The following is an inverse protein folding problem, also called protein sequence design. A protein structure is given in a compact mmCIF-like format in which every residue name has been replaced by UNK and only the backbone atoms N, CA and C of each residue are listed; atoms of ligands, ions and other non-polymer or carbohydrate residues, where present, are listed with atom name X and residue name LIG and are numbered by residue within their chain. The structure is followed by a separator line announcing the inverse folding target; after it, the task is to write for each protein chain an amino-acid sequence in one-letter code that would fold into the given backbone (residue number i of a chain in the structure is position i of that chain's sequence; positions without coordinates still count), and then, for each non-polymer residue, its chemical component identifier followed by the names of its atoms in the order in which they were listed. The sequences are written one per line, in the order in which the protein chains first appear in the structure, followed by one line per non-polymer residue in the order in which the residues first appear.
data_IF_685173525432
#
_entry.id   IF_685173525432
#
_cell.length_a   1.000
_cell.length_b   1.000
_cell.length_c   1.000
_cell.angle_alpha   90.00
_cell.angle_beta   90.00
_cell.angle_gamma   90.00
#
_symmetry.space_group_name_H-M   'P 1'
#
loop_
_entity.id
_entity.type
_entity.pdbx_description
1 polymer ?
#
# COMPACT_ATOMS: atom_id res chain seq x y z
N UNK A 1 -10.22 -16.83 11.72
CA UNK A 1 -8.71 -17.42 11.66
C UNK A 1 -8.38 -17.51 10.30
N UNK A 2 -8.70 -18.76 9.41
CA UNK A 2 -8.59 -18.77 8.11
C UNK A 2 -7.98 -17.58 6.92
N UNK A 3 -9.54 -16.59 7.24
CA UNK A 3 -9.63 -15.41 6.59
C UNK A 3 -8.78 -14.44 6.79
N UNK A 4 -8.58 -14.42 7.69
CA UNK A 4 -7.57 -13.23 8.38
C UNK A 4 -5.83 -13.93 7.85
N UNK A 5 -5.61 -14.95 8.12
CA UNK A 5 -4.02 -15.80 7.83
C UNK A 5 -3.91 -15.36 6.09
N UNK A 6 -5.39 -15.52 5.22
CA UNK A 6 -5.55 -15.23 3.69
C UNK A 6 -5.05 -13.64 3.42
N UNK A 7 -6.08 -12.78 4.30
CA UNK A 7 -5.78 -11.37 4.01
C UNK A 7 -4.30 -10.82 4.42
N UNK A 8 -4.25 -11.21 5.39
CA UNK A 8 -2.26 -10.91 5.77
C UNK A 8 -1.45 -11.19 4.77
N UNK A 9 -1.53 -11.84 3.85
CA UNK A 9 -0.69 -12.97 2.43
C UNK A 9 -1.11 -11.60 1.27
N UNK A 10 -2.45 -11.50 1.24
CA UNK A 10 -2.30 -10.36 0.13
C UNK A 10 -1.89 -8.93 0.43
N UNK A 11 -2.31 -8.58 1.79
CA UNK A 11 -2.24 -7.03 2.09
C UNK A 11 -0.45 -7.08 1.80
N UNK A 12 0.70 -8.60 2.52
CA UNK A 12 1.86 -8.51 2.13
C UNK A 12 2.83 -8.22 0.49
N UNK A 13 1.88 -9.14 -0.27
CA UNK A 13 1.88 -8.95 -1.57
C UNK A 13 1.54 -7.29 -2.01
N UNK A 14 0.42 -6.85 -1.83
CA UNK A 14 0.40 -5.58 -2.09
C UNK A 14 1.33 -4.72 -1.69
N UNK A 15 1.57 -4.66 -0.19
CA UNK A 15 3.14 -3.34 0.24
C UNK A 15 3.99 -3.76 -0.52
N UNK A 16 4.70 -4.98 -0.89
CA UNK A 16 5.80 -5.22 -1.41
C UNK A 16 5.58 -4.34 -2.86
N UNK A 17 4.35 -4.55 -3.77
CA UNK A 17 4.19 -3.63 -4.65
C UNK A 17 4.37 -2.37 -4.85
N UNK A 18 3.39 -1.87 -3.87
CA UNK A 18 3.65 -0.39 -3.88
C UNK A 18 4.47 0.10 -2.99
N UNK A 19 5.35 -0.53 -2.17
CA UNK A 19 6.50 0.48 -2.04
C UNK A 19 7.78 0.16 -2.18
N UNK A 20 7.98 -0.99 -3.30
CA UNK A 20 9.28 -1.72 -3.51
C UNK A 20 9.17 -1.26 -4.74
N UNK A 21 8.10 -1.22 -5.79
CA UNK A 21 8.10 -0.67 -7.33
C UNK A 21 7.28 0.54 -7.40
N UNK A 22 5.68 0.30 -6.82
CA UNK A 22 5.24 1.74 -7.40
C UNK A 22 5.28 2.81 -6.52
N UNK A 23 6.20 2.95 -5.42
CA UNK A 23 6.21 4.30 -4.88
C UNK A 23 7.67 5.03 -5.29
N UNK A 24 8.75 3.81 -5.47
CA UNK A 24 10.10 4.34 -5.81
C UNK A 24 9.99 5.02 -7.53
N UNK A 25 9.15 3.86 -8.20
CA UNK A 25 9.11 4.55 -9.71
C UNK A 25 8.50 5.58 -9.79
N UNK A 26 7.53 6.42 -9.26
CA UNK A 26 6.84 7.78 -9.17
C UNK A 26 7.46 8.83 -8.18
N UNK A 27 8.42 7.98 -7.16
CA UNK A 27 9.18 9.46 -6.85
C UNK A 27 10.60 9.59 -8.02
N UNK A 28 11.20 8.85 -8.62
CA UNK A 28 11.69 8.54 -9.63
C UNK A 28 11.74 8.79 -10.35
N UNK A 29 10.46 9.22 -11.24
CA UNK A 29 9.57 10.32 -12.50
C UNK A 29 9.89 11.41 -11.94
N UNK A 30 9.58 11.60 -10.62
CA UNK A 30 9.46 12.93 -9.96
C UNK A 30 10.63 13.89 -9.95
N UNK A 31 12.12 12.69 -9.70
CA UNK A 31 13.37 13.05 -9.36
C UNK A 31 13.94 13.14 -10.57
N UNK A 32 13.55 12.55 -11.62
CA UNK A 32 14.66 12.45 -12.64
C UNK A 32 13.52 12.45 -14.01
N UNK A 33 12.83 12.91 -14.18
CA UNK A 33 11.98 13.60 -15.32
C UNK A 33 11.55 14.88 -14.87
N UNK A 34 10.42 15.31 -15.91
CA UNK A 34 9.82 16.50 -16.12
C UNK A 34 8.22 16.24 -15.02
N UNK A 35 8.12 15.35 -14.18
CA UNK A 35 6.90 14.63 -13.48
C UNK A 35 6.69 15.42 -12.68
N UNK A 36 5.08 15.67 -12.57
CA UNK A 36 4.52 16.55 -11.55
C UNK A 36 5.08 15.65 -9.75
N UNK A 37 4.57 16.44 -8.75
CA UNK A 37 4.39 15.40 -7.47
C UNK A 37 3.90 14.82 -7.51
N UNK A 38 4.22 13.92 -6.46
CA UNK A 38 3.65 12.60 -6.28
C UNK A 38 2.68 12.42 -5.56
N UNK A 39 1.69 12.99 -5.54
CA UNK A 39 0.18 13.17 -4.42
C UNK A 39 0.29 11.66 -4.70
N UNK A 40 -0.40 10.61 -5.74
CA UNK A 40 -0.73 9.41 -5.25
C UNK A 40 0.30 8.26 -5.00
N UNK A 41 1.42 8.73 -4.87
CA UNK A 41 2.25 7.50 -4.31
C UNK A 41 2.01 8.05 -2.68
N UNK A 42 2.29 9.47 -2.19
CA UNK A 42 1.79 9.95 -0.77
C UNK A 42 0.47 8.99 -0.17
N UNK A 43 -0.30 9.54 -1.10
CA UNK A 43 -1.87 9.12 -0.96
C UNK A 43 -2.14 7.35 -0.48
N UNK A 44 -1.29 6.73 -1.49
CA UNK A 44 -1.50 4.84 -1.22
C UNK A 44 -0.24 4.68 -0.11
N UNK A 45 0.74 5.24 0.13
CA UNK A 45 1.69 5.42 1.10
C UNK A 45 0.88 5.01 2.33
N UNK A 46 -0.13 6.68 2.82
CA UNK A 46 -0.51 6.56 4.12
C UNK A 46 -1.86 5.70 4.08
N UNK A 47 -2.65 5.33 2.43
CA UNK A 47 -4.05 4.56 3.21
C UNK A 47 -3.94 3.33 3.02
N UNK A 48 -2.66 2.78 2.59
CA UNK A 48 -2.76 1.11 2.78
C UNK A 48 -2.71 0.27 4.17
N UNK A 49 -1.66 1.40 4.69
CA UNK A 49 -1.31 0.86 6.26
C UNK A 49 -2.89 0.83 7.63
N UNK A 50 -3.03 2.33 7.15
CA UNK A 50 -4.78 2.05 7.62
C UNK A 50 -6.01 1.22 6.81
N UNK A 51 -5.70 1.25 5.73
CA UNK A 51 -6.81 0.12 5.45
C UNK A 51 -6.73 -1.19 5.69
N UNK A 52 -5.01 -1.65 5.81
CA UNK A 52 -4.90 -3.21 6.33
C UNK A 52 -5.39 -3.25 7.84
N UNK A 53 -5.10 -1.96 8.45
CA UNK A 53 -4.87 -2.14 10.08
C UNK A 53 -7.06 -2.31 10.36
N UNK A 54 -7.49 -1.55 9.86
CA UNK A 54 -9.12 -1.89 9.85
C UNK A 54 -9.96 -2.37 9.12
N UNK A 55 -9.15 -3.18 8.11
CA UNK A 55 -10.02 -4.59 7.13
C UNK A 55 -9.68 -5.87 8.69
N UNK A 56 -8.05 -5.49 8.91
CA UNK A 56 -8.31 -6.70 9.67
C UNK A 56 -9.04 -6.82 11.01
N UNK A 57 -8.97 -5.52 11.59
CA UNK A 57 -9.49 -5.24 12.62
C UNK A 57 -10.91 -5.90 12.44
N UNK A 58 -11.67 -5.34 11.69
CA UNK A 58 -13.04 -5.96 10.74
C UNK A 58 -12.90 -7.32 11.07
N UNK A 59 -12.08 -8.13 10.64
CA UNK A 59 -12.24 -9.58 10.20
C UNK A 59 -11.77 -10.32 11.49
N UNK A 60 -11.86 -9.73 12.35
CA UNK A 60 -11.45 -10.08 13.80
C UNK A 60 -12.81 -9.87 14.97
N UNK A 61 -13.20 -9.09 14.54
CA UNK A 61 -14.85 -8.87 15.25
C UNK A 61 -16.00 -9.47 14.48
N UNK A 62 -15.86 -10.05 12.98
CA UNK A 62 -16.68 -10.62 12.53
C UNK A 62 -17.00 -12.06 12.45
#
# INVERSE_FOLDING_TARGET
MKKEKKWRRIYLVLMIFFYAIFVPVTVGEWLFSDGSFPFTALAVGLALPFMRKNHLAQLQQS
#
